data_IF_834234754007
#
_entry.id   IF_834234754007
#
_cell.length_a   1.000
_cell.length_b   1.000
_cell.length_c   1.000
_cell.angle_alpha   90.00
_cell.angle_beta   90.00
_cell.angle_gamma   90.00
#
_symmetry.space_group_name_H-M   'P 1'
#
loop_
_entity.id
_entity.type
_entity.pdbx_description
1 polymer ?
#
# COMPACT_ATOMS: atom_id res chain seq x y z
N UNK A 1 7.80 -34.94 21.28
CA UNK A 1 7.33 -33.63 21.33
C UNK A 1 8.01 -32.95 20.43
N UNK A 2 7.02 -32.56 19.27
CA UNK A 2 7.44 -32.15 17.97
C UNK A 2 7.02 -30.58 17.90
N UNK A 3 7.90 -29.72 18.65
CA UNK A 3 7.28 -28.52 18.50
C UNK A 3 6.96 -27.72 17.44
N UNK A 4 5.47 -28.05 17.48
CA UNK A 4 4.53 -27.23 16.41
C UNK A 4 4.82 -25.52 16.60
N UNK A 5 6.09 -25.25 16.19
CA UNK A 5 5.86 -23.79 16.17
C UNK A 5 4.81 -23.39 15.82
N UNK A 6 4.52 -22.24 16.69
CA UNK A 6 2.91 -21.32 16.33
C UNK A 6 3.65 -20.27 15.23
N UNK A 7 4.27 -20.50 14.07
CA UNK A 7 4.31 -19.72 12.94
C UNK A 7 2.97 -20.40 12.35
N UNK A 8 2.02 -20.06 11.94
CA UNK A 8 0.93 -20.17 11.28
C UNK A 8 1.37 -20.03 10.41
N UNK A 9 1.45 -21.33 9.27
CA UNK A 9 2.41 -21.44 7.92
C UNK A 9 0.82 -21.81 6.83
N UNK A 10 0.36 -20.41 6.58
CA UNK A 10 0.16 -20.16 5.25
C UNK A 10 1.32 -19.82 4.42
N UNK A 11 1.97 -21.34 3.98
CA UNK A 11 3.46 -20.97 2.97
C UNK A 11 2.46 -20.90 1.77
N UNK A 12 2.54 -19.72 0.80
CA UNK A 12 2.37 -19.86 -0.55
C UNK A 12 3.83 -20.47 -0.97
N UNK A 13 3.23 -21.21 -2.47
CA UNK A 13 4.10 -22.04 -2.66
C UNK A 13 5.60 -21.74 -2.88
N UNK A 14 6.66 -22.70 -3.10
CA UNK A 14 8.20 -22.17 -3.19
C UNK A 14 7.97 -21.32 -4.50
N UNK A 15 7.24 -21.99 -5.19
CA UNK A 15 7.41 -21.03 -6.64
C UNK A 15 6.90 -19.81 -6.49
N UNK A 16 6.12 -19.31 -6.16
CA UNK A 16 5.00 -18.13 -5.85
C UNK A 16 6.12 -17.16 -4.89
N UNK A 17 6.76 -17.97 -3.99
CA UNK A 17 8.12 -17.07 -3.23
C UNK A 17 8.86 -16.72 -3.72
N UNK A 18 9.76 -17.57 -4.85
CA UNK A 18 10.78 -17.35 -5.69
C UNK A 18 10.51 -16.28 -6.88
N UNK A 19 9.46 -16.56 -7.78
CA UNK A 19 8.63 -15.25 -8.15
C UNK A 19 8.78 -14.53 -7.79
N UNK A 20 8.53 -13.77 -6.50
CA UNK A 20 8.47 -12.70 -5.67
C UNK A 20 10.29 -11.86 -5.95
N UNK A 21 10.52 -13.11 -5.45
CA UNK A 21 12.12 -12.61 -5.09
C UNK A 21 12.45 -11.93 -6.65
N UNK A 22 12.48 -12.42 -7.48
CA UNK A 22 13.16 -12.53 -9.03
C UNK A 22 12.21 -11.03 -9.69
N UNK A 23 10.42 -10.73 -8.86
CA UNK A 23 9.90 -9.58 -9.25
C UNK A 23 10.27 -8.58 -8.77
N UNK A 24 11.02 -8.83 -7.52
CA UNK A 24 11.74 -7.16 -6.29
C UNK A 24 13.05 -7.14 -7.22
N UNK A 25 13.93 -8.20 -7.81
CA UNK A 25 15.20 -8.06 -8.36
C UNK A 25 15.20 -7.55 -9.54
N UNK A 26 14.08 -7.79 -10.37
CA UNK A 26 13.91 -7.48 -11.87
C UNK A 26 13.37 -5.66 -11.44
N UNK A 27 12.64 -5.16 -11.00
CA UNK A 27 12.12 -4.12 -10.71
C UNK A 27 13.50 -2.93 -10.09
N UNK A 28 14.15 -3.55 -9.00
CA UNK A 28 15.55 -2.88 -8.73
C UNK A 28 16.53 -2.64 -10.11
N UNK A 29 16.67 -3.89 -10.65
CA UNK A 29 17.73 -3.71 -12.24
C UNK A 29 17.20 -3.02 -12.86
N UNK A 30 15.78 -3.50 -13.32
CA UNK A 30 15.15 -1.92 -14.25
C UNK A 30 15.32 -0.71 -13.47
N UNK A 31 15.25 -0.50 -12.07
CA UNK A 31 15.65 0.95 -12.05
C UNK A 31 16.74 1.35 -12.17
N UNK A 32 17.65 0.65 -12.31
CA UNK A 32 19.34 0.70 -12.19
C UNK A 32 19.53 0.95 -13.87
N UNK A 33 18.74 0.17 -14.51
CA UNK A 33 19.03 0.21 -15.83
C UNK A 33 18.77 1.53 -16.74
N UNK A 34 17.98 2.28 -15.80
CA UNK A 34 17.13 3.22 -16.62
C UNK A 34 17.87 4.46 -16.06
N UNK A 35 17.60 4.74 -15.10
CA UNK A 35 18.22 6.05 -13.80
C UNK A 35 19.39 5.91 -13.23
N UNK A 36 20.17 4.47 -13.28
CA UNK A 36 21.73 4.61 -12.60
C UNK A 36 22.84 5.00 -13.06
N UNK A 37 22.72 6.14 -13.83
CA UNK A 37 23.81 6.84 -14.10
C UNK A 37 23.37 8.71 -13.37
N UNK A 38 22.18 8.33 -12.94
CA UNK A 38 21.78 10.14 -12.18
C UNK A 38 22.18 9.47 -10.28
N UNK A 39 21.88 8.47 -10.12
CA UNK A 39 21.84 7.70 -8.72
C UNK A 39 23.17 8.02 -8.31
N UNK A 40 23.54 8.82 -7.00
CA UNK A 40 24.39 8.39 -6.35
C UNK A 40 24.36 7.20 -5.00
N UNK A 41 24.90 7.15 -4.37
CA UNK A 41 25.53 6.39 -3.25
C UNK A 41 24.12 5.92 -2.26
N UNK A 42 23.62 7.27 -2.10
CA UNK A 42 22.16 6.85 -1.19
C UNK A 42 20.96 6.57 -1.96
N UNK A 43 20.94 6.72 -3.23
CA UNK A 43 20.13 6.24 -4.16
C UNK A 43 20.15 5.11 -4.42
N UNK A 44 21.18 4.38 -4.81
CA UNK A 44 21.62 3.10 -5.01
C UNK A 44 20.60 2.01 -3.27
N UNK A 45 21.19 2.68 -2.23
CA UNK A 45 21.34 2.06 -1.36
C UNK A 45 19.90 2.02 -1.33
N UNK A 46 19.23 3.38 -1.01
CA UNK A 46 17.49 3.02 -0.93
C UNK A 46 16.95 2.31 -1.54
N UNK A 47 17.74 1.82 -3.01
CA UNK A 47 16.35 0.95 -4.05
C UNK A 47 17.02 -0.53 -3.50
N UNK A 48 18.52 -0.55 -3.02
CA UNK A 48 18.69 -1.75 -2.82
C UNK A 48 17.80 -1.97 -1.61
N UNK A 49 17.74 -1.23 -0.47
CA UNK A 49 17.22 -1.98 0.93
C UNK A 49 15.77 -1.57 1.16
N UNK A 50 15.60 -1.12 -0.04
CA UNK A 50 13.39 -1.41 -0.15
C UNK A 50 13.64 -2.41 -1.06
N UNK A 51 14.25 -2.79 -1.97
CA UNK A 51 13.90 -4.12 -2.91
C UNK A 51 13.59 -4.84 -2.09
N UNK A 52 15.09 -5.15 -0.71
CA UNK A 52 15.31 -6.41 -0.09
C UNK A 52 14.19 -6.68 0.67
N UNK A 53 13.85 -4.64 1.29
CA UNK A 53 12.59 -5.39 2.41
C UNK A 53 11.40 -5.65 2.24
N UNK A 54 10.86 -5.26 0.92
CA UNK A 54 9.67 -5.78 -0.06
C UNK A 54 9.70 -6.90 -0.55
N UNK A 55 10.89 -7.93 -0.57
CA UNK A 55 11.59 -9.25 -0.82
C UNK A 55 10.77 -9.88 0.58
N UNK A 56 12.00 -9.20 1.77
CA UNK A 56 11.53 -10.16 2.80
C UNK A 56 9.42 -10.20 3.31
N UNK A 57 9.14 -8.45 3.30
CA UNK A 57 8.11 -8.49 3.80
C UNK A 57 6.79 -9.27 2.67
N UNK A 58 7.09 -9.10 1.65
CA UNK A 58 6.45 -9.87 1.00
C UNK A 58 6.52 -11.68 1.71
N UNK A 59 7.69 -11.99 1.44
CA UNK A 59 8.12 -13.74 1.43
C UNK A 59 7.09 -13.93 2.89
N UNK A 60 7.34 -12.88 3.88
CA UNK A 60 6.55 -13.49 5.29
C UNK A 60 5.22 -13.04 5.14
N UNK A 61 4.77 -12.45 4.35
CA UNK A 61 3.04 -11.95 4.38
C UNK A 61 3.12 -12.04 2.82
N UNK A 62 2.26 -12.78 2.32
CA UNK A 62 1.40 -13.03 1.26
C UNK A 62 0.72 -12.05 0.68
N UNK A 63 -0.31 -11.75 1.57
CA UNK A 63 -1.52 -10.60 1.31
C UNK A 63 -0.92 -9.15 1.15
N UNK A 64 0.56 -8.75 1.84
CA UNK A 64 1.43 -7.74 1.37
C UNK A 64 1.94 -7.82 0.11
N UNK A 65 2.02 -9.01 -0.67
CA UNK A 65 2.63 -9.05 -2.04
C UNK A 65 1.43 -8.36 -3.07
N UNK A 66 0.18 -8.55 -2.77
CA UNK A 66 -1.01 -8.06 -3.60
C UNK A 66 -1.22 -6.28 -3.06
N UNK A 67 -1.28 -6.05 -1.79
CA UNK A 67 -1.31 -5.12 -1.39
C UNK A 67 -0.19 -3.75 -2.17
N UNK A 68 1.13 -4.46 -2.06
CA UNK A 68 2.01 -3.38 -3.18
C UNK A 68 1.90 -3.67 -4.65
N UNK A 69 1.31 -4.77 -5.14
CA UNK A 69 1.29 -4.62 -6.71
C UNK A 69 -0.27 -3.54 -6.92
N UNK A 70 -1.25 -3.66 -5.99
CA UNK A 70 -2.22 -3.02 -6.24
C UNK A 70 -1.74 -1.51 -6.23
N UNK A 71 -1.16 -1.31 -5.04
CA UNK A 71 -0.89 0.17 -4.94
C UNK A 71 0.41 0.55 -6.16
N UNK A 72 1.22 -0.55 -6.35
CA UNK A 72 2.19 0.21 -7.71
C UNK A 72 1.22 0.45 -8.60
N UNK A 73 0.52 -0.99 -9.12
CA UNK A 73 -0.45 -0.63 -9.82
C UNK A 73 -1.32 0.38 -10.65
N UNK A 74 -1.80 1.17 -9.67
CA UNK A 74 -2.98 1.96 -9.17
C UNK A 74 -2.19 3.23 -9.47
N UNK A 75 -0.93 3.67 -8.33
CA UNK A 75 0.01 4.86 -8.99
C UNK A 75 0.43 4.94 -10.59
N UNK A 76 0.90 3.92 -10.41
CA UNK A 76 1.09 3.67 -12.18
C UNK A 76 0.37 4.45 -13.40
N UNK A 77 -0.94 4.08 -13.15
CA UNK A 77 -1.92 4.00 -13.72
C UNK A 77 -1.89 5.43 -13.72
N UNK A 78 -2.60 5.80 -12.26
CA UNK A 78 -2.66 7.25 -11.78
C UNK A 78 -1.75 8.46 -12.24
N UNK A 79 -0.22 8.02 -12.19
CA UNK A 79 0.68 8.87 -13.14
C UNK A 79 0.65 8.57 -15.01
N UNK A 80 0.45 7.86 -15.49
CA UNK A 80 0.22 7.84 -16.86
C UNK A 80 -1.34 8.59 -17.49
N UNK A 81 -2.38 8.47 -16.18
CA UNK A 81 -3.51 9.28 -16.45
C UNK A 81 -3.19 11.04 -16.53
N UNK A 82 -2.16 10.92 -15.68
CA UNK A 82 -2.27 12.92 -15.03
C UNK A 82 -1.23 13.09 -16.39
N UNK A 83 -0.31 12.74 -17.12
CA UNK A 83 0.38 12.75 -17.90
C UNK A 83 1.32 14.13 -17.78
N UNK A 84 1.45 15.10 -18.46
CA UNK A 84 2.09 16.64 -17.95
C UNK A 84 1.32 17.28 -17.63
N UNK A 85 0.23 17.32 -17.29
CA UNK A 85 -0.78 18.47 -17.06
C UNK A 85 -1.81 17.87 -15.94
N UNK A 86 -1.50 18.63 -14.73
CA UNK A 86 -2.17 18.57 -13.39
C UNK A 86 -3.96 19.04 -13.53
N UNK A 87 -4.60 19.66 -14.83
CA UNK A 87 -5.36 19.39 -14.79
C UNK A 87 -6.57 18.55 -15.20
N UNK A 88 -5.73 17.34 -15.36
CA UNK A 88 -6.09 16.39 -15.45
C UNK A 88 -6.76 15.71 -14.72
N UNK A 89 -6.81 16.44 -13.34
CA UNK A 89 -7.20 16.16 -12.13
C UNK A 89 -9.06 16.53 -12.52
N UNK A 90 -9.32 17.19 -13.05
CA UNK A 90 -10.52 17.82 -13.46
C UNK A 90 -11.74 16.97 -14.07
N UNK A 91 -11.02 16.76 -14.76
CA UNK A 91 -11.64 16.27 -16.31
C UNK A 91 -11.55 14.47 -16.30
N UNK A 92 -10.62 13.85 -16.21
CA UNK A 92 -10.46 12.42 -16.18
C UNK A 92 -11.02 11.97 -14.76
N UNK A 93 -12.35 11.57 -15.25
CA UNK A 93 -13.02 10.52 -14.16
C UNK A 93 -12.08 9.63 -13.07
N UNK A 94 -11.03 8.60 -13.45
CA UNK A 94 -10.39 8.05 -13.01
C UNK A 94 -9.76 8.41 -11.82
N UNK A 95 -9.16 9.97 -12.18
CA UNK A 95 -8.11 11.11 -11.39
C UNK A 95 -9.44 11.42 -10.92
N UNK A 96 -10.23 12.09 -10.99
CA UNK A 96 -11.14 12.74 -10.33
C UNK A 96 -12.27 12.34 -9.06
N UNK A 97 -12.17 11.20 -9.24
CA UNK A 97 -13.13 10.00 -7.79
C UNK A 97 -11.98 9.44 -7.24
N UNK A 98 -11.39 8.99 -8.30
CA UNK A 98 -10.65 7.63 -7.25
C UNK A 98 -9.33 8.04 -6.81
N UNK A 99 -8.02 8.00 -8.18
CA UNK A 99 -6.93 7.93 -8.18
C UNK A 99 -6.22 9.31 -7.87
N UNK A 100 -6.77 10.53 -8.21
CA UNK A 100 -6.49 12.06 -7.70
C UNK A 100 -6.28 11.62 -6.14
N UNK A 101 -4.88 12.60 -5.54
CA UNK A 101 -4.37 12.36 -4.31
C UNK A 101 -5.58 12.65 -2.87
N UNK A 102 -6.39 13.66 -3.34
CA UNK A 102 -7.71 14.39 -2.70
C UNK A 102 -8.49 13.19 -2.70
N UNK A 103 -8.56 12.72 -3.91
CA UNK A 103 -10.13 11.17 -4.14
C UNK A 103 -9.56 10.33 -3.25
N UNK A 104 -8.46 9.65 -3.50
CA UNK A 104 -7.47 9.04 -3.44
C UNK A 104 -7.73 8.97 -1.62
N UNK A 105 -7.87 9.96 -1.09
CA UNK A 105 -7.05 9.77 0.64
C UNK A 105 -8.84 10.22 1.51
N UNK A 106 -9.82 10.71 0.70
CA UNK A 106 -11.20 10.49 0.89
C UNK A 106 -11.94 9.25 0.86
N UNK A 107 -11.51 9.00 -0.26
CA UNK A 107 -11.71 7.09 -0.18
C UNK A 107 -11.13 6.20 1.32
N UNK A 108 -9.89 6.71 1.02
CA UNK A 108 -9.39 6.06 2.28
C UNK A 108 -9.85 6.11 3.58
N UNK A 109 -10.23 7.61 3.77
CA UNK A 109 -11.08 7.67 5.11
C UNK A 109 -12.13 7.33 5.28
N UNK A 110 -13.59 7.52 4.22
CA UNK A 110 -14.14 6.87 4.61
C UNK A 110 -14.62 5.30 4.15
N UNK A 111 -13.44 4.13 4.06
CA UNK A 111 -13.78 2.83 3.84
C UNK A 111 -12.94 2.43 4.99
N UNK A 112 -12.37 2.93 5.71
CA UNK A 112 -11.76 2.73 7.36
C UNK A 112 -12.87 3.40 8.37
N UNK A 113 -13.82 4.77 7.86
CA UNK A 113 -14.87 4.52 8.92
C UNK A 113 -16.18 3.50 8.34
N UNK A 114 -16.05 2.77 7.94
CA UNK A 114 -16.71 1.58 7.38
C UNK A 114 -16.08 0.72 7.47
N UNK A 115 -14.84 -0.06 7.59
CA UNK A 115 -14.61 -0.99 8.17
C UNK A 115 -14.82 -1.01 9.62
N UNK A 116 -14.52 -0.09 10.42
CA UNK A 116 -14.82 -0.14 11.65
C UNK A 116 -15.96 -0.15 12.42
N UNK A 117 -17.59 0.28 11.06
CA UNK A 117 -18.74 0.16 11.63
C UNK A 117 -18.69 -1.50 11.32
N UNK A 118 -18.52 -2.00 10.14
CA UNK A 118 -18.23 -3.00 9.67
C UNK A 118 -17.79 -4.51 11.04
N UNK A 119 -16.59 -4.04 11.49
CA UNK A 119 -16.32 -4.67 12.40
C UNK A 119 -16.95 -4.87 14.08
N UNK A 120 -17.38 -3.99 13.86
CA UNK A 120 -18.80 -3.46 14.97
C UNK A 120 -19.71 -4.63 15.39
N UNK A 121 -21.16 -4.52 13.77
CA UNK A 121 -21.79 -5.30 13.55
C UNK A 121 -21.46 -6.60 13.40
N UNK A 122 -19.90 -6.61 12.93
CA UNK A 122 -19.45 -8.61 12.65
C UNK A 122 -19.26 -8.61 14.16
N UNK A 123 -18.85 -8.15 15.05
CA UNK A 123 -18.45 -8.52 16.32
C UNK A 123 -19.50 -8.52 17.42
N UNK A 124 -20.67 -7.93 17.49
CA UNK A 124 -22.16 -7.94 17.93
C UNK A 124 -23.18 -9.17 17.19
N UNK A 125 -22.77 -9.01 16.12
CA UNK A 125 -23.92 -10.10 15.26
C UNK A 125 -22.96 -11.51 15.46
N UNK A 126 -21.90 -11.48 15.71
CA UNK A 126 -20.95 -12.45 15.63
C UNK A 126 -20.85 -13.41 14.47
N UNK A 127 -20.98 -12.50 13.02
CA UNK A 127 -20.67 -12.92 11.91
C UNK A 127 -19.46 -12.81 11.21
N UNK A 128 -18.88 -14.17 10.93
CA UNK A 128 -17.70 -13.88 10.29
C UNK A 128 -17.04 -13.45 8.77
N UNK A 129 -18.43 -13.38 8.61
CA UNK A 129 -18.73 -12.50 7.20
C UNK A 129 -18.93 -11.12 7.20
N UNK A 130 -19.22 -10.35 8.35
CA UNK A 130 -18.64 -9.06 8.19
C UNK A 130 -17.95 -8.62 8.78
N UNK A 131 -17.23 -9.60 9.64
CA UNK A 131 -15.88 -9.14 9.91
C UNK A 131 -14.47 -9.16 8.77
N UNK A 132 -15.08 -10.34 7.57
CA UNK A 132 -14.01 -10.75 6.72
C UNK A 132 -14.48 -9.25 5.54
N UNK A 133 -15.99 -8.18 5.75
CA UNK A 133 -16.31 -7.28 4.97
C UNK A 133 -15.16 -6.03 5.48
N UNK A 134 -15.32 -5.49 7.07
CA UNK A 134 -14.63 -5.11 7.91
C UNK A 134 -12.80 -5.17 7.33
N UNK A 135 -12.17 -6.18 7.21
CA UNK A 135 -10.55 -6.41 6.93
C UNK A 135 -10.41 -6.21 5.38
N UNK A 136 -11.43 -6.15 4.61
CA UNK A 136 -11.86 -6.08 2.74
C UNK A 136 -11.61 -4.77 2.84
N UNK A 137 -12.65 -4.01 3.58
CA UNK A 137 -12.47 -2.45 3.79
C UNK A 137 -11.77 -1.76 4.33
N UNK A 138 -10.82 -2.11 5.49
CA UNK A 138 -8.95 -1.71 6.05
C UNK A 138 -8.03 -2.11 4.64
N UNK A 139 -8.00 -3.68 3.87
CA UNK A 139 -7.24 -3.43 3.04
C UNK A 139 -7.08 -2.13 1.78
N UNK A 140 -8.89 -2.03 1.52
CA UNK A 140 -8.74 -1.20 0.31
C UNK A 140 -8.75 0.00 0.58
N UNK A 141 -8.81 0.73 2.20
CA UNK A 141 -8.62 2.12 2.73
C UNK A 141 -7.59 1.99 2.67
N UNK A 142 -6.05 1.06 3.24
CA UNK A 142 -4.85 1.26 3.10
C UNK A 142 -4.04 1.38 1.81
N UNK A 143 -4.62 0.22 1.03
CA UNK A 143 -4.14 0.77 -0.28
C UNK A 143 -4.55 2.13 -0.82
N UNK A 144 -5.50 2.80 -0.79
CA UNK A 144 -5.91 4.39 -1.74
C UNK A 144 -5.23 5.28 -0.74
N UNK A 145 -4.81 4.91 0.66
CA UNK A 145 -4.19 5.91 1.41
C UNK A 145 -2.53 6.15 0.66
N UNK A 146 -2.40 5.01 0.57
CA UNK A 146 -0.60 4.82 -0.02
C UNK A 146 -0.99 5.32 -1.80
N UNK A 147 -1.64 4.85 -2.21
CA UNK A 147 -2.06 5.77 -3.84
C UNK A 147 -1.88 6.95 -3.63
N UNK A 148 -3.12 7.29 -2.74
CA UNK A 148 -3.17 9.28 -2.72
C UNK A 148 -1.60 9.61 -2.48
N UNK A 149 -1.04 9.09 -1.43
CA UNK A 149 0.32 9.47 -1.10
C UNK A 149 1.66 9.27 -2.27
N UNK A 150 1.56 8.52 -2.94
CA UNK A 150 2.37 8.00 -4.49
C UNK A 150 2.00 8.74 -5.37
N UNK A 151 0.33 9.21 -5.59
CA UNK A 151 0.24 10.20 -6.44
C UNK A 151 -0.05 11.41 -6.25
N UNK A 152 0.69 11.88 -4.92
CA UNK A 152 0.75 13.35 -4.50
C UNK A 152 2.45 13.75 -4.45
N UNK A 153 3.02 12.98 -4.90
CA UNK A 153 4.54 13.12 -5.36
C UNK A 153 4.31 13.49 -6.81
N UNK A 154 3.72 12.99 -7.36
CA UNK A 154 3.54 13.02 -8.85
C UNK A 154 2.92 14.59 -9.08
N UNK A 155 1.60 14.85 -8.31
CA UNK A 155 0.89 16.42 -8.08
C UNK A 155 1.90 17.59 -8.09
N UNK A 156 2.81 17.28 -6.93
CA UNK A 156 3.71 18.33 -6.31
C UNK A 156 4.93 18.57 -7.48
N UNK A 157 4.96 17.42 -8.48
CA UNK A 157 5.82 17.73 -9.47
C UNK A 157 5.49 18.68 -10.41
N UNK A 158 4.15 18.23 -10.55
CA UNK A 158 3.26 19.12 -11.80
C UNK A 158 3.00 20.30 -11.86
N UNK A 159 2.87 20.42 -9.85
CA UNK A 159 2.59 22.52 -10.26
C UNK A 159 4.11 22.98 -10.31
N UNK A 160 5.16 22.41 -9.98
CA UNK A 160 6.38 23.20 -9.89
C UNK A 160 7.76 21.88 -9.65
N UNK A 161 8.42 22.38 -10.92
CA UNK A 161 10.12 21.29 -10.52
C UNK A 161 10.34 21.57 -9.16
N UNK A 162 10.71 23.08 -8.60
CA UNK A 162 11.01 23.26 -7.19
C UNK A 162 10.09 22.82 -5.75
N UNK A 163 8.87 22.63 -6.26
CA UNK A 163 7.77 22.32 -5.33
C UNK A 163 7.68 20.61 -5.09
N UNK A 164 8.53 20.29 -6.18
CA UNK A 164 8.30 18.32 -6.28
C UNK A 164 8.40 17.77 -4.59
N UNK A 165 8.07 17.27 -4.06
CA UNK A 165 8.83 16.62 -2.73
C UNK A 165 8.26 15.30 -2.39
N UNK A 166 9.00 14.19 -2.32
CA UNK A 166 8.36 13.27 -1.03
C UNK A 166 7.44 13.47 -0.58
N UNK A 167 6.34 12.54 -0.37
CA UNK A 167 5.38 12.60 0.93
C UNK A 167 6.05 12.38 2.14
N UNK A 168 5.59 12.59 3.05
CA UNK A 168 5.75 12.88 4.17
C UNK A 168 6.10 14.05 4.78
N UNK A 169 5.74 15.41 3.84
CA UNK A 169 6.54 17.03 4.31
C UNK A 169 5.92 17.62 4.92
N UNK A 170 4.63 16.98 5.20
CA UNK A 170 3.75 18.09 6.61
C UNK A 170 3.05 17.06 7.34
N UNK A 171 2.27 17.56 8.02
CA UNK A 171 1.61 17.05 9.13
C UNK A 171 0.65 16.59 8.80
N UNK A 172 -0.52 16.78 7.66
CA UNK A 172 -1.50 15.89 7.13
C UNK A 172 -1.31 15.01 6.61
N UNK A 173 0.61 15.04 5.80
CA UNK A 173 0.57 13.50 5.05
C UNK A 173 0.77 12.44 6.28
N UNK A 174 1.68 12.97 7.42
CA UNK A 174 2.15 12.23 8.70
C UNK A 174 1.14 11.45 9.08
N UNK A 175 0.07 11.89 8.98
CA UNK A 175 -1.34 11.46 10.16
C UNK A 175 -1.96 10.27 9.31
N UNK A 176 -1.33 10.61 7.65
CA UNK A 176 -2.23 9.58 6.32
C UNK A 176 -1.17 8.63 6.62
N UNK A 177 0.12 8.73 6.41
CA UNK A 177 0.86 7.35 6.56
C UNK A 177 0.92 6.78 8.05
N UNK A 178 0.33 7.95 8.68
CA UNK A 178 0.47 6.55 10.17
C UNK A 178 -0.96 5.90 10.85
N UNK A 179 -1.90 6.43 9.73
CA UNK A 179 -3.64 5.72 9.97
C UNK A 179 -3.22 4.36 8.79
N UNK A 180 -2.46 4.05 7.76
CA UNK A 180 -1.82 3.42 6.82
C UNK A 180 -0.60 2.08 7.67
N UNK A 181 -0.15 2.43 8.36
CA UNK A 181 1.02 2.04 9.40
C UNK A 181 -0.10 1.26 10.21
N UNK A 182 -0.65 2.02 10.78
CA UNK A 182 -1.49 1.16 12.11
C UNK A 182 -2.63 0.47 11.29
N UNK A 183 -3.12 0.39 10.82
CA UNK A 183 -4.13 -0.62 9.52
C UNK A 183 -3.29 -1.92 9.12
N UNK A 184 -2.16 -1.48 8.60
CA UNK A 184 -1.29 -2.95 8.35
C UNK A 184 -0.93 -3.63 9.24
N UNK A 185 -0.52 -2.79 10.30
CA UNK A 185 -0.76 -3.74 11.85
C UNK A 185 -1.55 -4.26 12.23
N UNK A 186 -2.74 -3.58 12.44
CA UNK A 186 -3.95 -4.60 12.68
C UNK A 186 -4.19 -5.74 11.86
N UNK A 187 -4.10 -5.40 10.48
CA UNK A 187 -3.88 -6.59 9.57
C UNK A 187 -3.20 -7.59 9.59
N UNK A 188 -1.96 -7.64 9.98
CA UNK A 188 -1.05 -8.13 10.09
C UNK A 188 -1.32 -8.90 11.29
N UNK A 189 -1.63 -8.28 12.42
CA UNK A 189 -1.56 -9.01 14.31
C UNK A 189 -3.17 -9.89 13.73
N UNK A 190 -4.59 -9.36 13.10
CA UNK A 190 -5.49 -10.22 12.65
C UNK A 190 -5.13 -11.53 11.59
N UNK A 191 -4.75 -11.70 10.72
CA UNK A 191 -3.46 -12.79 10.64
C UNK A 191 -2.80 -13.61 11.42
N UNK A 192 -2.39 -12.87 12.34
CA UNK A 192 -1.19 -13.52 13.09
C UNK A 192 -2.01 -14.49 14.28
N UNK A 193 -2.92 -13.93 14.75
CA UNK A 193 -3.81 -14.37 15.64
C UNK A 193 -5.30 -14.99 15.25
N UNK A 194 -5.18 -15.29 14.00
CA UNK A 194 -6.71 -15.39 13.64
C UNK A 194 -7.89 -15.39 13.90
N UNK A 195 -7.75 -13.80 14.18
CA UNK A 195 -9.06 -13.12 15.24
C UNK A 195 -9.09 -11.98 14.23
N UNK A 196 -10.40 -11.55 14.25
CA UNK A 196 -10.81 -10.22 13.35
C UNK A 196 -11.39 -9.11 15.09
N UNK A 197 -11.50 -10.09 16.12
CA UNK A 197 -12.57 -9.18 17.48
C UNK A 197 -10.78 -8.56 17.90
N UNK A 198 -10.05 -8.22 17.49
CA UNK A 198 -8.87 -7.68 17.74
C UNK A 198 -9.06 -5.87 18.70
N UNK A 199 -10.02 -5.66 17.84
CA UNK A 199 -10.38 -4.12 17.92
C UNK A 199 -11.82 -3.83 17.06
N UNK A 200 -12.43 -3.52 17.66
CA UNK A 200 -14.06 -2.66 17.20
C UNK A 200 -13.35 -0.75 17.23
#
# INVERSE_FOLDING_TARGET
MTTTTILNKESSSPAIQWSWWLLMALAAGLLFSMYGHVFDVYEIGIVIFSAVSLALLGQNWPGFRVYIAAVTGLSLIAIQLYGDNLAAAESNFFLNYLLASQSAIMWMSALYVMATVAYFIGLFARSSFIEKVGSAMTWAATTMGMVGLMVRWRESYLISHDVGHVPVSNLYEVFILFSVITALLYLFYERRFRTRALGG
#
